data_IF_885260338400
#
_entry.id   IF_885260338400
#
_cell.length_a   1.000
_cell.length_b   1.000
_cell.length_c   1.000
_cell.angle_alpha   90.00
_cell.angle_beta   90.00
_cell.angle_gamma   90.00
#
_symmetry.space_group_name_H-M   'P 1'
#
loop_
_entity.id
_entity.type
_entity.pdbx_description
1 polymer ?
#
# COMPACT_ATOMS: atom_id res chain seq x y z
N UNK A 1 5.07 -2.34 -23.59
CA UNK A 1 5.37 -1.43 -22.83
C UNK A 1 5.81 -1.32 -21.36
N UNK A 2 7.33 -1.62 -21.54
CA UNK A 2 8.66 -1.62 -20.36
C UNK A 2 7.60 -1.25 -18.87
N UNK A 3 7.18 -2.35 -18.17
CA UNK A 3 6.73 -1.90 -16.96
C UNK A 3 7.94 -0.81 -16.10
N UNK A 4 7.75 0.25 -15.88
CA UNK A 4 8.24 0.87 -15.00
C UNK A 4 8.45 0.54 -13.42
N UNK A 5 9.24 0.64 -13.38
CA UNK A 5 9.83 -0.62 -12.36
C UNK A 5 9.53 0.19 -10.86
N UNK A 6 8.74 -0.93 -10.07
CA UNK A 6 8.35 -0.76 -8.84
C UNK A 6 9.47 -0.29 -8.08
N UNK A 7 10.63 0.11 -8.79
CA UNK A 7 11.78 -0.23 -7.62
C UNK A 7 11.58 1.54 -7.00
N UNK A 8 10.79 2.29 -7.59
CA UNK A 8 11.44 3.87 -6.85
C UNK A 8 9.51 3.96 -5.58
N UNK A 9 8.92 3.32 -6.16
CA UNK A 9 7.67 2.97 -5.06
C UNK A 9 8.28 2.42 -3.63
N UNK A 10 8.66 0.74 -3.99
CA UNK A 10 9.46 0.04 -3.31
C UNK A 10 10.40 1.12 -1.89
N UNK A 11 11.34 1.53 -2.66
CA UNK A 11 12.26 2.88 -2.20
C UNK A 11 11.50 3.99 -1.27
N UNK A 12 10.28 4.32 -1.65
CA UNK A 12 9.75 5.44 -0.65
C UNK A 12 8.84 4.89 0.54
N UNK A 13 8.36 3.37 -0.26
CA UNK A 13 8.00 2.66 1.71
C UNK A 13 9.19 2.49 2.45
N UNK A 14 10.23 1.94 2.07
CA UNK A 14 11.39 1.58 2.31
C UNK A 14 11.96 2.77 3.39
N UNK A 15 11.93 3.75 3.07
CA UNK A 15 12.08 5.42 3.66
C UNK A 15 10.94 5.55 4.56
N UNK A 16 9.63 5.85 4.23
CA UNK A 16 8.67 5.62 5.44
C UNK A 16 8.51 4.75 6.52
N UNK A 17 8.63 3.63 6.63
CA UNK A 17 8.88 2.61 6.84
C UNK A 17 10.09 3.02 7.71
N UNK A 18 11.12 3.53 7.75
CA UNK A 18 12.50 3.75 8.53
C UNK A 18 12.02 5.26 9.24
N UNK A 19 11.08 6.27 8.78
CA UNK A 19 11.01 7.47 9.06
C UNK A 19 9.82 6.53 10.45
N UNK A 20 9.23 6.18 10.17
CA UNK A 20 7.81 5.71 11.43
C UNK A 20 8.66 4.92 12.19
N UNK A 21 9.61 3.88 12.08
CA UNK A 21 10.12 3.36 13.02
C UNK A 21 10.97 3.97 14.32
N UNK A 22 11.50 5.29 13.66
CA UNK A 22 12.47 6.39 14.31
C UNK A 22 11.47 7.19 15.19
N UNK A 23 10.77 7.59 14.76
CA UNK A 23 9.55 8.35 15.41
C UNK A 23 8.45 7.82 16.75
N UNK A 24 8.24 6.14 16.51
CA UNK A 24 8.01 4.96 17.32
C UNK A 24 9.03 4.69 18.03
N UNK A 25 10.27 4.74 18.10
CA UNK A 25 10.95 4.73 19.28
C UNK A 25 11.26 5.84 20.09
N UNK A 26 10.93 7.06 19.43
CA UNK A 26 11.27 8.21 20.57
C UNK A 26 10.35 8.47 21.22
N UNK A 27 8.47 8.48 20.67
CA UNK A 27 7.54 8.66 21.03
C UNK A 27 7.27 7.81 22.13
N UNK A 28 6.86 6.49 21.63
CA UNK A 28 6.24 5.57 22.09
C UNK A 28 7.24 4.58 23.13
N UNK A 29 8.74 4.19 22.72
CA UNK A 29 9.83 3.72 23.38
C UNK A 29 9.98 2.28 22.74
N UNK A 30 11.41 1.71 23.25
CA UNK A 30 12.36 1.01 22.42
C UNK A 30 10.46 -0.15 22.26
N UNK A 31 10.01 -0.71 23.23
CA UNK A 31 9.26 -1.93 23.78
C UNK A 31 7.64 -1.50 22.69
N UNK A 32 7.02 -0.62 22.52
CA UNK A 32 6.50 -0.35 21.39
C UNK A 32 6.81 -0.55 20.13
N UNK A 33 7.98 -0.23 19.62
CA UNK A 33 8.88 -0.80 18.52
C UNK A 33 9.19 -1.95 17.99
N UNK A 34 9.55 -2.71 19.28
CA UNK A 34 9.53 -3.86 19.62
C UNK A 34 8.61 -5.08 19.19
N UNK A 35 7.39 -4.56 19.75
CA UNK A 35 6.01 -4.96 19.68
C UNK A 35 5.63 -5.16 18.08
N UNK A 36 6.21 -3.66 17.65
CA UNK A 36 5.61 -3.86 16.28
C UNK A 36 6.23 -4.68 15.13
N UNK A 37 7.44 -4.30 15.12
CA UNK A 37 8.41 -5.11 14.12
C UNK A 37 8.55 -6.85 14.24
N UNK A 38 8.05 -7.50 15.62
CA UNK A 38 7.94 -8.58 16.05
C UNK A 38 6.55 -9.01 14.92
N UNK A 39 5.57 -8.42 15.50
CA UNK A 39 4.17 -8.65 14.83
C UNK A 39 4.56 -8.57 13.19
N UNK A 40 5.22 -7.58 12.72
CA UNK A 40 5.43 -7.22 11.41
C UNK A 40 6.14 -8.75 10.61
N UNK A 41 7.27 -9.20 11.41
CA UNK A 41 8.10 -10.00 10.99
C UNK A 41 7.16 -11.45 10.93
N UNK A 42 6.85 -11.36 12.02
CA UNK A 42 5.69 -12.78 12.12
C UNK A 42 4.72 -13.14 11.39
N UNK A 43 4.20 -12.03 11.11
CA UNK A 43 2.85 -12.40 10.18
C UNK A 43 4.03 -12.37 8.59
N UNK A 44 4.90 -11.46 8.21
CA UNK A 44 5.21 -11.74 6.92
C UNK A 44 5.93 -13.14 6.76
N UNK A 45 6.37 -13.65 7.90
CA UNK A 45 6.80 -14.92 8.01
C UNK A 45 5.88 -15.95 7.51
N UNK A 46 4.34 -15.93 8.29
CA UNK A 46 3.54 -16.70 8.20
C UNK A 46 2.90 -16.65 6.97
N UNK A 47 2.59 -15.82 6.19
CA UNK A 47 2.21 -15.42 4.56
C UNK A 47 2.89 -16.00 3.90
N UNK A 48 4.48 -16.31 4.00
CA UNK A 48 5.02 -16.70 3.23
C UNK A 48 5.29 -18.56 3.58
N UNK A 49 5.01 -18.55 4.83
CA UNK A 49 4.75 -20.31 5.08
C UNK A 49 4.35 -20.53 6.34
N UNK A 50 2.85 -20.85 6.75
CA UNK A 50 2.04 -20.83 7.62
C UNK A 50 2.51 -22.37 8.74
N UNK A 51 2.49 -21.75 9.65
CA UNK A 51 2.46 -22.63 10.94
C UNK A 51 2.14 -22.25 12.20
N UNK A 52 1.18 -23.48 12.54
CA UNK A 52 0.54 -23.19 13.74
C UNK A 52 1.11 -22.99 14.37
N UNK A 53 2.35 -23.48 15.07
CA UNK A 53 3.22 -23.01 16.51
C UNK A 53 3.49 -21.52 16.08
N UNK A 54 3.50 -20.92 15.01
CA UNK A 54 4.47 -19.71 15.02
C UNK A 54 2.80 -18.82 15.19
N UNK A 55 2.09 -18.84 14.75
CA UNK A 55 0.97 -18.22 14.91
C UNK A 55 0.23 -18.33 16.59
N UNK A 56 0.47 -19.57 16.99
CA UNK A 56 0.41 -19.50 18.37
C UNK A 56 1.02 -18.50 19.52
N UNK A 57 2.24 -18.73 18.83
CA UNK A 57 3.69 -17.47 19.32
C UNK A 57 3.21 -16.34 19.05
N UNK A 58 2.89 -15.70 18.18
CA UNK A 58 2.31 -14.45 17.89
C UNK A 58 1.20 -14.37 18.61
N UNK A 59 0.11 -15.27 18.93
CA UNK A 59 -1.24 -14.34 19.52
C UNK A 59 -0.76 -14.66 21.17
N UNK A 60 0.07 -15.61 21.73
CA UNK A 60 0.68 -15.63 23.19
C UNK A 60 1.28 -14.26 23.13
N UNK A 61 1.80 -13.50 22.13
CA UNK A 61 2.43 -12.42 22.31
C UNK A 61 1.36 -11.52 22.53
N UNK A 62 0.70 -11.39 21.76
CA UNK A 62 -0.04 -10.15 21.61
C UNK A 62 -1.17 -10.41 22.89
N UNK A 63 -1.91 -11.47 23.46
CA UNK A 63 -2.16 -11.75 24.95
C UNK A 63 -1.74 -10.81 26.09
N UNK A 64 -0.38 -10.58 25.93
CA UNK A 64 0.32 -10.45 27.11
C UNK A 64 1.05 -8.90 26.78
N UNK A 65 0.55 -8.22 26.06
CA UNK A 65 0.42 -6.48 25.37
C UNK A 65 -0.43 -6.11 27.13
N UNK A 66 -0.11 -4.87 27.47
CA UNK A 66 -1.07 -3.83 27.83
C UNK A 66 -1.56 -3.05 26.86
N UNK A 67 -2.57 -2.37 27.60
CA UNK A 67 -3.86 -2.00 27.03
C UNK A 67 -3.01 -0.77 25.59
N UNK A 68 -1.76 0.20 27.03
CA UNK A 68 -1.41 1.46 26.02
C UNK A 68 -0.56 0.86 25.21
N UNK A 69 0.38 -0.42 25.11
CA UNK A 69 1.31 -0.55 24.02
C UNK A 69 0.58 -1.13 22.93
N UNK A 70 -0.37 -2.32 23.36
CA UNK A 70 -1.64 -2.60 22.33
C UNK A 70 -1.92 -1.44 21.28
N UNK A 71 -2.92 -0.04 21.50
CA UNK A 71 -3.25 1.02 21.28
C UNK A 71 -2.42 1.60 20.32
N UNK A 72 -0.80 1.82 20.97
CA UNK A 72 0.28 1.91 19.89
C UNK A 72 0.67 1.26 18.84
N UNK A 73 0.80 0.09 18.90
CA UNK A 73 0.70 -1.18 17.85
C UNK A 73 -0.24 -0.89 16.96
N UNK A 74 -1.45 -1.13 17.34
CA UNK A 74 -2.69 -0.52 16.00
C UNK A 74 -2.14 0.89 15.38
N UNK A 75 -2.13 1.73 16.30
CA UNK A 75 -1.86 3.31 15.68
C UNK A 75 -0.53 2.94 14.92
N UNK A 76 0.72 2.44 14.94
CA UNK A 76 1.74 2.27 14.07
C UNK A 76 1.36 1.60 12.92
N UNK A 77 0.96 0.52 13.09
CA UNK A 77 0.23 0.09 11.64
C UNK A 77 -0.83 0.86 10.78
N UNK A 78 -1.90 1.49 11.84
CA UNK A 78 -2.64 2.36 10.66
C UNK A 78 -1.75 3.43 9.90
N UNK A 79 -0.84 3.92 10.21
CA UNK A 79 -0.02 4.88 9.87
C UNK A 79 0.44 4.82 8.96
N UNK A 80 1.15 3.29 8.98
CA UNK A 80 2.13 2.43 8.17
C UNK A 80 1.30 2.31 6.60
N UNK A 81 0.13 1.92 6.99
CA UNK A 81 -0.54 1.64 5.72
C UNK A 81 -1.25 3.11 5.00
N UNK A 82 -1.58 4.20 5.87
CA UNK A 82 -1.33 5.37 5.59
C UNK A 82 -0.27 6.30 5.01
N UNK A 83 0.66 5.36 5.28
CA UNK A 83 1.95 6.37 4.46
C UNK A 83 2.33 5.47 3.16
N UNK A 84 2.15 4.01 3.36
CA UNK A 84 1.61 3.27 2.28
C UNK A 84 0.94 3.71 1.08
N UNK A 85 -0.29 3.92 1.28
CA UNK A 85 -1.15 4.27 0.26
C UNK A 85 -0.77 5.72 -0.07
N UNK A 86 -0.45 6.59 1.09
CA UNK A 86 0.13 8.14 0.29
C UNK A 86 1.38 7.56 -0.91
N UNK A 87 2.36 6.50 -0.78
CA UNK A 87 3.29 6.54 -1.60
C UNK A 87 3.05 5.91 -3.05
N UNK A 88 2.09 5.08 -2.83
CA UNK A 88 1.51 4.37 -3.96
C UNK A 88 0.27 5.67 -4.71
N UNK A 89 -0.10 6.75 -4.22
CA UNK A 89 -0.70 7.52 -4.84
C UNK A 89 -0.13 8.34 -5.66
N UNK A 90 1.03 8.64 -4.64
CA UNK A 90 1.90 9.81 -5.39
C UNK A 90 2.99 9.30 -6.70
N UNK A 91 3.27 7.98 -5.95
CA UNK A 91 3.37 7.39 -7.38
C UNK A 91 2.75 6.78 -8.60
N UNK A 92 1.46 6.67 -8.71
CA UNK A 92 0.10 6.39 -9.53
C UNK A 92 0.35 7.78 -10.42
N UNK A 93 0.11 8.70 -9.61
CA UNK A 93 0.42 10.26 -9.95
C UNK A 93 1.19 11.31 -11.07
N UNK A 94 2.57 10.22 -10.64
CA UNK A 94 3.19 10.38 -11.44
C UNK A 94 3.25 9.42 -12.74
N UNK A 95 3.05 8.34 -12.47
CA UNK A 95 2.95 7.50 -14.16
C UNK A 95 2.19 8.52 -14.50
N UNK A 96 1.05 8.91 -14.13
CA UNK A 96 -0.81 9.16 -15.19
C UNK A 96 0.12 10.26 -15.95
N UNK A 97 1.24 11.37 -15.45
CA UNK A 97 1.41 12.43 -15.37
C UNK A 97 2.52 12.45 -16.58
N UNK A 98 3.61 11.30 -16.70
CA UNK A 98 4.35 10.97 -17.43
C UNK A 98 3.46 10.05 -18.64
N UNK A 99 2.36 9.71 -18.85
CA UNK A 99 1.46 9.07 -19.74
C UNK A 99 1.04 10.26 -20.42
N UNK A 100 0.15 10.92 -19.84
CA UNK A 100 -0.32 12.26 -20.36
C UNK A 100 1.00 13.30 -21.14
N UNK A 101 1.85 13.43 -20.92
CA UNK A 101 3.30 14.18 -21.41
C UNK A 101 3.59 13.42 -22.69
N UNK A 102 3.31 12.15 -22.77
CA UNK A 102 3.06 11.12 -24.13
C UNK A 102 2.56 11.42 -25.25
N UNK A 103 1.19 12.12 -25.23
CA UNK A 103 0.30 12.43 -25.98
C UNK A 103 -0.22 11.40 -26.84
N UNK A 104 0.07 9.87 -26.22
CA UNK A 104 -0.54 8.34 -27.04
C UNK A 104 -1.64 8.25 -25.90
N UNK A 105 -2.72 7.36 -25.87
CA UNK A 105 -3.89 6.34 -25.14
C UNK A 105 -3.29 7.00 -23.55
N UNK A 106 -4.18 7.40 -23.00
CA UNK A 106 -4.15 7.25 -21.36
C UNK A 106 -3.90 5.62 -20.60
N UNK A 107 -3.96 6.07 -19.52
CA UNK A 107 -3.80 4.15 -18.57
C UNK A 107 -5.42 3.82 -18.67
N UNK A 108 -5.01 2.44 -18.23
CA UNK A 108 -6.32 1.24 -18.16
C UNK A 108 -7.28 2.26 -16.99
N UNK A 109 -8.60 2.04 -17.38
CA UNK A 109 -9.55 2.51 -16.44
C UNK A 109 -9.57 4.34 -17.15
N UNK A 110 -8.45 4.66 -17.17
CA UNK A 110 -9.21 5.48 -17.70
C UNK A 110 -10.30 6.21 -18.45
N UNK A 111 -11.01 7.59 -18.31
CA UNK A 111 -12.25 7.81 -19.68
C UNK A 111 -11.93 7.66 -21.21
N UNK A 112 -10.71 8.23 -21.44
CA UNK A 112 -9.76 8.18 -23.08
C UNK A 112 -9.98 6.80 -22.80
N UNK A 113 -9.20 5.82 -22.05
CA UNK A 113 -9.46 4.59 -22.76
C UNK A 113 -10.56 3.89 -22.90
N UNK A 114 -11.70 3.70 -21.68
CA UNK A 114 -12.80 3.50 -22.03
C UNK A 114 -13.68 3.92 -23.45
N UNK A 115 -13.33 5.44 -23.81
CA UNK A 115 -14.22 5.64 -25.04
C UNK A 115 -13.56 5.16 -26.42
N UNK A 116 -12.06 5.03 -26.03
CA UNK A 116 -11.05 4.43 -27.72
C UNK A 116 -11.79 2.75 -27.20
N UNK A 117 -11.46 2.25 -26.75
CA UNK A 117 -12.34 0.66 -26.48
C UNK A 117 -13.72 0.72 -27.13
N UNK A 118 -15.21 1.91 -26.42
CA UNK A 118 -16.45 1.96 -27.16
C UNK A 118 -15.88 2.14 -28.91
N UNK A 119 -15.18 3.05 -28.79
CA UNK A 119 -14.97 3.42 -30.62
C UNK A 119 -14.55 2.03 -31.19
N UNK A 120 -14.05 0.99 -30.75
CA UNK A 120 -13.12 -0.02 -31.09
C UNK A 120 -14.28 -1.12 -31.43
N UNK A 121 -15.30 -1.09 -30.76
CA UNK A 121 -16.50 -1.92 -30.38
C UNK A 121 -17.60 -1.54 -31.29
N UNK A 122 -17.66 -0.44 -31.85
CA UNK A 122 -18.84 -0.20 -32.94
C UNK A 122 -19.90 0.85 -32.00
N UNK A 123 -19.52 0.96 -30.61
CA UNK A 123 -20.31 1.63 -29.98
C UNK A 123 -20.61 3.37 -30.54
N UNK A 124 -22.23 3.39 -30.87
CA UNK A 124 -22.27 4.82 -31.22
C UNK A 124 -22.75 5.92 -30.02
N UNK A 125 -22.20 7.14 -30.60
CA UNK A 125 -21.89 8.17 -30.15
C UNK A 125 -23.77 8.52 -29.38
N UNK A 126 -24.77 8.39 -29.70
CA UNK A 126 -26.02 8.24 -29.13
C UNK A 126 -26.40 7.09 -27.79
N UNK A 127 -25.44 6.00 -28.27
CA UNK A 127 -25.84 4.76 -27.04
C UNK A 127 -25.05 5.02 -26.29
N UNK A 128 -23.34 5.91 -26.21
CA UNK A 128 -23.14 6.54 -25.52
C UNK A 128 -23.52 7.29 -24.07
N UNK A 129 -24.18 8.27 -24.86
CA UNK A 129 -25.32 9.29 -24.11
C UNK A 129 -26.17 8.61 -23.36
N UNK A 130 -26.72 7.49 -23.62
CA UNK A 130 -27.68 7.01 -22.64
C UNK A 130 -27.27 6.47 -21.93
N UNK A 131 -26.09 6.55 -21.76
CA UNK A 131 -25.43 5.67 -20.29
C UNK A 131 -24.57 6.87 -19.26
N UNK A 132 -24.73 7.91 -19.77
CA UNK A 132 -24.34 9.57 -19.14
C UNK A 132 -25.35 10.22 -18.34
#
# INVERSE_FOLDING_TARGET
>A
MAAIGDKALRTRVKLFGNLLGKVLQQQAGSDVLEAVETLRKGYISLRKKESIFKRRSINNMMEKLDANTLNHVIRAFSLYFSLVNIAEEAYQHRQRRQILRGGGPLWQGSFDEALRQFKDEGITIEQIQELL
#
